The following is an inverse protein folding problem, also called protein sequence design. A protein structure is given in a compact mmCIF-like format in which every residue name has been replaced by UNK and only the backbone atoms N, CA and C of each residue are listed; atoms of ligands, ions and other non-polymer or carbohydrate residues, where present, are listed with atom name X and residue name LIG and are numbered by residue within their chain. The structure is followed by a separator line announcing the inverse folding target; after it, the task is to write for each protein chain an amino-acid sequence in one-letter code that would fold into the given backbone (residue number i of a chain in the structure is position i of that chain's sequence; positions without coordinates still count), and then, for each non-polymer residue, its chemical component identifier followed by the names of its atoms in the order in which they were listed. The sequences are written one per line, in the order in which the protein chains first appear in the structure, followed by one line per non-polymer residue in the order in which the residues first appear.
data_IF_285531502441
#
_entry.id   IF_285531502441
#
_cell.length_a   1.000
_cell.length_b   1.000
_cell.length_c   1.000
_cell.angle_alpha   90.00
_cell.angle_beta   90.00
_cell.angle_gamma   90.00
#
_symmetry.space_group_name_H-M   'P 1'
#
loop_
_entity.id
_entity.type
_entity.pdbx_description
1 polymer ?
#
# COMPACT_ATOMS: atom_id res chain seq x y z
N UNK A 1 -20.73 20.25 32.27
CA UNK A 1 -22.05 19.91 30.96
C UNK A 1 -20.95 20.42 29.40
N UNK A 2 -20.72 19.49 28.84
CA UNK A 2 -19.87 19.64 27.70
C UNK A 2 -20.93 19.13 26.89
N UNK A 3 -21.58 20.59 26.48
CA UNK A 3 -22.53 20.23 24.57
C UNK A 3 -21.77 19.87 23.76
N UNK A 4 -21.89 18.36 22.93
CA UNK A 4 -21.35 18.11 22.12
C UNK A 4 -22.47 18.75 21.11
N UNK A 5 -22.03 19.64 20.32
CA UNK A 5 -22.97 20.01 19.17
C UNK A 5 -22.83 18.94 18.00
N UNK A 6 -23.65 18.23 17.63
CA UNK A 6 -23.63 17.31 17.15
C UNK A 6 -24.62 18.09 15.61
N UNK A 7 -23.39 18.09 14.55
CA UNK A 7 -23.39 18.61 13.11
C UNK A 7 -24.47 17.91 12.33
N UNK A 8 -25.72 17.88 12.45
CA UNK A 8 -26.34 17.13 11.60
C UNK A 8 -25.48 17.54 9.92
N UNK A 9 -25.20 16.65 9.14
CA UNK A 9 -24.59 16.78 7.70
C UNK A 9 -26.09 17.04 7.11
N UNK A 10 -26.22 17.71 6.56
CA UNK A 10 -27.50 17.96 5.47
C UNK A 10 -26.74 17.81 4.20
N UNK A 11 -27.87 16.94 3.93
CA UNK A 11 -27.79 16.54 1.94
C UNK A 11 -28.04 17.74 1.20
N UNK A 12 -27.49 18.38 0.81
CA UNK A 12 -27.49 19.27 -0.42
C UNK A 12 -27.57 18.58 -1.61
N UNK A 13 -28.65 18.85 -2.64
CA UNK A 13 -28.91 18.17 -3.74
C UNK A 13 -28.60 19.10 -5.00
N UNK A 14 -28.08 20.69 -4.84
CA UNK A 14 -27.77 21.77 -5.89
C UNK A 14 -26.42 21.99 -5.72
N UNK A 15 -25.47 20.59 -6.48
CA UNK A 15 -23.91 20.63 -6.89
C UNK A 15 -24.43 21.18 -8.35
N UNK A 16 -24.45 22.76 -8.74
CA UNK A 16 -24.29 23.13 -10.24
C UNK A 16 -22.86 23.05 -10.39
N UNK A 17 -21.98 22.73 -10.32
CA UNK A 17 -20.39 22.67 -11.03
C UNK A 17 -20.88 21.25 -11.70
N UNK A 18 -20.50 21.35 -13.09
CA UNK A 18 -20.61 19.66 -13.70
C UNK A 18 -19.35 19.18 -13.65
N UNK A 19 -18.01 19.68 -13.24
CA UNK A 19 -17.24 19.06 -12.40
C UNK A 19 -16.84 18.39 -11.02
N UNK A 20 -17.96 18.44 -10.50
CA UNK A 20 -17.92 18.15 -8.72
C UNK A 20 -19.21 17.34 -8.59
N UNK A 21 -18.96 15.61 -8.62
CA UNK A 21 -19.73 14.56 -8.06
C UNK A 21 -20.11 14.30 -6.66
N UNK A 22 -19.96 15.08 -6.00
CA UNK A 22 -20.08 15.21 -4.22
C UNK A 22 -19.05 16.06 -3.72
N UNK A 23 -19.44 16.83 -2.33
CA UNK A 23 -18.72 17.44 -1.96
C UNK A 23 -19.08 16.88 -0.27
N UNK A 24 -17.85 16.33 0.55
CA UNK A 24 -18.29 15.58 1.71
C UNK A 24 -16.72 15.88 2.87
N UNK A 25 -17.60 16.98 4.01
CA UNK A 25 -16.72 17.89 4.71
C UNK A 25 -15.40 18.67 3.94
N UNK A 26 -16.04 18.96 3.11
CA UNK A 26 -15.62 20.53 2.63
C UNK A 26 -14.36 20.05 1.35
N UNK A 27 -14.19 18.55 1.35
CA UNK A 27 -13.26 18.33 -0.01
C UNK A 27 -14.62 17.49 -0.94
N UNK A 28 -14.28 17.93 -2.05
CA UNK A 28 -14.94 17.64 -3.30
C UNK A 28 -14.18 16.25 -3.90
N UNK A 29 -14.98 15.21 -4.30
CA UNK A 29 -15.16 14.37 -5.60
C UNK A 29 -15.19 14.70 -6.90
N UNK A 30 -14.22 14.75 -7.50
CA UNK A 30 -14.47 15.53 -8.97
C UNK A 30 -15.18 14.21 -9.52
N UNK A 31 -16.24 14.77 -11.31
CA UNK A 31 -16.74 13.92 -11.90
C UNK A 31 -16.00 12.85 -12.68
N UNK A 32 -14.52 13.48 -12.95
CA UNK A 32 -13.24 12.57 -13.36
C UNK A 32 -12.98 11.50 -12.57
N UNK A 33 -12.54 11.69 -11.12
CA UNK A 33 -12.02 10.54 -10.40
C UNK A 33 -13.55 9.95 -10.02
N UNK A 34 -14.27 10.10 -10.72
CA UNK A 34 -15.83 9.37 -9.98
C UNK A 34 -15.98 8.17 -11.42
N UNK A 35 -15.64 8.96 -12.30
CA UNK A 35 -15.55 8.01 -14.12
C UNK A 35 -14.10 6.96 -13.83
N UNK A 36 -12.66 7.73 -13.47
CA UNK A 36 -12.19 6.46 -13.29
C UNK A 36 -11.90 5.53 -12.57
N UNK A 37 -12.70 5.48 -11.17
CA UNK A 37 -13.30 4.23 -10.29
C UNK A 37 -14.17 3.36 -10.67
N UNK A 38 -15.02 4.49 -11.52
CA UNK A 38 -16.56 3.44 -11.97
C UNK A 38 -16.11 2.20 -13.01
N UNK A 39 -14.87 3.20 -13.78
CA UNK A 39 -14.36 2.08 -14.96
C UNK A 39 -13.39 0.76 -14.78
N UNK A 40 -12.34 1.49 -13.47
CA UNK A 40 -12.10 0.23 -12.83
C UNK A 40 -12.95 -1.02 -11.97
N UNK A 41 -13.65 -0.90 -11.81
CA UNK A 41 -15.17 -1.54 -11.01
C UNK A 41 -16.00 -2.29 -12.17
N UNK A 42 -16.72 -1.68 -12.68
CA UNK A 42 -17.28 -1.90 -13.86
C UNK A 42 -17.78 -3.41 -14.95
N UNK A 43 -15.71 -3.53 -15.72
CA UNK A 43 -15.83 -4.89 -16.21
C UNK A 43 -16.39 -5.80 -15.09
N UNK A 44 -15.78 -5.71 -13.72
CA UNK A 44 -15.76 -7.02 -12.92
C UNK A 44 -17.42 -7.47 -12.55
N UNK A 45 -18.08 -6.26 -11.92
CA UNK A 45 -19.11 -6.62 -11.90
C UNK A 45 -20.89 -5.53 -12.64
N UNK A 46 -21.19 -6.41 -13.55
CA UNK A 46 -22.11 -6.20 -14.04
C UNK A 46 -23.43 -5.00 -13.50
N UNK A 47 -23.65 -5.24 -12.15
CA UNK A 47 -24.66 -4.31 -11.70
C UNK A 47 -23.93 -3.36 -10.59
N UNK A 48 -22.57 -2.70 -10.83
CA UNK A 48 -21.98 -1.44 -10.69
C UNK A 48 -22.69 -0.43 -11.59
N UNK A 49 -23.27 0.16 -10.49
CA UNK A 49 -23.71 1.70 -11.34
C UNK A 49 -22.61 2.42 -10.84
N UNK A 50 -22.50 4.04 -11.98
CA UNK A 50 -22.03 5.37 -11.36
C UNK A 50 -22.48 5.53 -10.14
N UNK A 51 -23.86 5.66 -9.74
CA UNK A 51 -24.26 5.77 -8.49
C UNK A 51 -23.84 5.10 -7.01
N UNK A 52 -23.64 3.78 -7.83
CA UNK A 52 -22.85 2.84 -6.44
C UNK A 52 -21.99 3.12 -6.20
N UNK A 53 -20.96 3.38 -7.03
CA UNK A 53 -19.36 3.99 -7.10
C UNK A 53 -19.14 5.15 -6.50
N UNK A 54 -19.95 5.97 -6.50
CA UNK A 54 -20.42 7.17 -6.02
C UNK A 54 -20.26 7.12 -4.41
N UNK A 55 -21.80 6.61 -3.83
CA UNK A 55 -22.04 6.18 -2.71
C UNK A 55 -20.88 5.77 -1.88
N UNK A 56 -20.26 4.34 -2.47
CA UNK A 56 -18.74 4.14 -1.92
C UNK A 56 -18.19 4.84 -1.33
N UNK A 57 -17.69 6.12 -2.82
CA UNK A 57 -16.72 6.99 -2.15
C UNK A 57 -16.94 8.51 -1.48
N UNK A 58 -18.20 8.36 -1.24
CA UNK A 58 -18.59 9.11 -0.24
C UNK A 58 -18.89 8.14 0.89
N UNK A 59 -18.99 7.04 1.23
CA UNK A 59 -19.18 6.33 2.61
C UNK A 59 -17.00 6.18 2.67
N UNK A 60 -16.35 6.02 2.19
CA UNK A 60 -15.07 6.06 2.57
C UNK A 60 -14.75 7.29 2.66
N UNK A 61 -15.29 8.69 2.19
CA UNK A 61 -15.11 10.09 2.74
C UNK A 61 -15.31 10.00 4.06
N UNK A 62 -16.90 9.60 4.34
CA UNK A 62 -17.11 9.87 5.59
C UNK A 62 -16.71 9.24 7.09
N UNK A 63 -16.18 8.28 6.48
CA UNK A 63 -15.75 7.18 7.70
C UNK A 63 -13.86 7.85 7.64
N UNK A 64 -13.30 8.35 6.94
CA UNK A 64 -12.30 8.87 6.86
C UNK A 64 -12.21 10.30 7.46
N UNK A 65 -13.15 11.24 7.14
CA UNK A 65 -13.34 12.56 7.88
C UNK A 65 -13.74 12.13 9.49
N UNK A 66 -14.55 11.44 9.79
CA UNK A 66 -15.03 10.71 11.18
C UNK A 66 -13.70 10.25 12.05
N UNK A 67 -12.63 9.45 11.05
CA UNK A 67 -11.61 9.01 11.57
C UNK A 67 -10.42 10.27 12.32
N UNK A 68 -9.93 11.34 11.34
CA UNK A 68 -9.63 12.97 11.25
C UNK A 68 -9.99 13.32 12.59
N UNK A 69 -11.40 12.94 12.95
CA UNK A 69 -12.12 14.03 14.12
C UNK A 69 -11.98 13.16 15.41
N UNK A 70 -12.01 11.76 15.80
CA UNK A 70 -12.30 11.17 16.47
C UNK A 70 -10.57 10.41 16.96
N UNK A 71 -9.51 11.64 16.40
CA UNK A 71 -8.21 10.97 16.74
C UNK A 71 -7.74 9.77 17.23
N UNK A 72 -8.25 8.91 16.07
CA UNK A 72 -8.20 7.34 16.03
C UNK A 72 -7.12 7.03 15.40
N UNK A 73 -5.92 6.69 15.81
CA UNK A 73 -4.50 6.65 15.70
C UNK A 73 -4.39 4.97 15.13
N UNK A 74 -3.86 5.25 13.73
CA UNK A 74 -3.54 3.66 13.03
C UNK A 74 -2.88 2.99 13.73
N UNK A 75 -2.72 1.56 13.21
CA UNK A 75 -1.80 0.46 14.00
C UNK A 75 -0.36 1.02 12.95
N UNK A 76 0.54 1.18 13.93
CA UNK A 76 2.31 1.31 13.31
C UNK A 76 1.94 0.49 12.61
N UNK A 77 2.38 -0.11 11.29
CA UNK A 77 2.67 -0.92 10.01
C UNK A 77 4.49 -0.92 10.14
N UNK A 78 5.03 -1.53 10.73
CA UNK A 78 6.41 -1.49 10.52
C UNK A 78 7.06 -2.11 9.19
N UNK A 79 6.40 -3.58 9.48
CA UNK A 79 6.99 -4.16 7.81
C UNK A 79 6.47 -3.75 6.45
N UNK A 80 5.31 -3.30 6.07
CA UNK A 80 4.42 -2.71 4.99
C UNK A 80 5.31 -1.41 4.42
N UNK A 81 5.11 -0.95 3.59
CA UNK A 81 4.86 0.60 2.77
C UNK A 81 4.33 1.30 3.47
N UNK A 82 5.00 2.54 3.47
CA UNK A 82 4.62 3.84 3.45
C UNK A 82 2.87 4.39 3.14
N UNK A 83 2.27 4.69 4.05
CA UNK A 83 0.73 5.09 3.98
C UNK A 83 1.02 5.96 2.46
N UNK A 84 1.96 6.65 2.10
CA UNK A 84 2.33 7.96 1.06
C UNK A 84 2.66 6.97 -0.09
N UNK A 85 3.84 6.04 0.26
CA UNK A 85 4.50 5.19 -0.85
C UNK A 85 3.30 4.15 -1.71
N UNK A 86 1.97 4.34 -0.83
CA UNK A 86 1.59 2.96 -1.17
C UNK A 86 0.41 3.75 -2.19
N UNK A 87 -0.34 4.95 -1.75
CA UNK A 87 -1.18 5.87 -2.42
C UNK A 87 -0.45 6.33 -3.89
N UNK A 88 1.02 6.80 -3.47
CA UNK A 88 1.36 7.14 -4.84
C UNK A 88 1.68 6.03 -6.04
N UNK A 89 1.87 4.90 -5.45
CA UNK A 89 1.87 3.74 -6.62
C UNK A 89 0.76 2.71 -7.05
N UNK A 90 -0.32 3.49 -6.41
CA UNK A 90 -2.00 3.06 -6.53
C UNK A 90 -1.96 4.27 -7.49
N UNK A 91 -1.46 5.44 -7.30
CA UNK A 91 -2.13 6.55 -7.91
C UNK A 91 -1.32 6.34 -9.44
N UNK A 92 -0.75 5.89 -9.49
CA UNK A 92 0.51 5.58 -10.99
C UNK A 92 0.26 4.52 -11.49
N UNK A 93 -0.34 3.57 -10.90
CA UNK A 93 -0.60 2.42 -11.37
C UNK A 93 -2.35 2.41 -11.90
N UNK A 94 -3.00 3.58 -11.67
CA UNK A 94 -4.23 3.79 -11.77
C UNK A 94 -4.32 4.87 -13.19
N UNK A 95 -3.38 5.81 -13.04
CA UNK A 95 -2.99 6.34 -14.48
C UNK A 95 -2.64 5.23 -15.51
N UNK A 96 -1.53 4.64 -15.00
CA UNK A 96 -1.35 3.86 -15.77
C UNK A 96 -2.45 3.05 -16.72
N UNK A 97 -3.29 2.71 -15.86
CA UNK A 97 -4.05 1.65 -16.55
C UNK A 97 -5.01 2.66 -17.39
N UNK A 98 -5.79 3.35 -17.06
CA UNK A 98 -6.95 4.09 -17.55
C UNK A 98 -6.52 5.06 -18.62
N UNK A 99 -5.11 5.60 -19.06
CA UNK A 99 -4.65 6.56 -19.91
C UNK A 99 -3.42 5.59 -20.75
N UNK A 100 -3.21 4.43 -20.89
CA UNK A 100 -2.43 3.62 -21.09
C UNK A 100 -2.05 4.14 -22.92
N UNK A 101 -2.82 3.91 -23.83
CA UNK A 101 -2.76 4.20 -24.98
C UNK A 101 -2.23 5.28 -25.05
N UNK A 102 -3.06 6.71 -24.20
CA UNK A 102 -2.34 7.87 -24.68
C UNK A 102 -0.99 8.64 -24.51
N UNK A 103 -0.77 7.52 -23.09
CA UNK A 103 0.69 7.87 -22.31
C UNK A 103 1.78 6.66 -23.28
N UNK A 104 0.99 5.87 -23.55
CA UNK A 104 2.40 4.84 -24.02
C UNK A 104 2.76 5.46 -25.79
N UNK A 105 1.88 6.23 -26.45
CA UNK A 105 1.92 7.22 -27.64
C UNK A 105 2.62 8.47 -27.52
N UNK A 106 2.68 9.19 -26.31
CA UNK A 106 3.23 10.05 -25.96
C UNK A 106 4.79 9.70 -25.62
N UNK A 107 4.93 8.97 -24.60
CA UNK A 107 6.46 8.03 -24.48
C UNK A 107 6.92 7.85 -25.76
N UNK A 108 6.56 7.08 -26.48
CA UNK A 108 7.14 7.01 -28.05
C UNK A 108 7.43 8.13 -29.03
N UNK A 109 6.93 9.40 -28.90
CA UNK A 109 7.07 10.55 -29.38
C UNK A 109 8.05 11.06 -28.95
N UNK A 110 8.35 11.25 -27.88
CA UNK A 110 9.97 11.41 -27.12
C UNK A 110 11.62 11.12 -27.84
N UNK A 111 11.97 11.51 -27.99
CA UNK A 111 13.47 11.40 -27.97
C UNK A 111 13.90 10.29 -27.44
N UNK A 112 14.32 9.09 -27.92
CA UNK A 112 15.18 7.78 -27.45
C UNK A 112 13.78 7.42 -26.00
N UNK A 113 12.38 7.64 -25.99
CA UNK A 113 11.29 7.42 -25.61
C UNK A 113 11.39 7.06 -23.92
N UNK A 114 11.63 6.42 -22.82
CA UNK A 114 11.36 6.69 -21.77
C UNK A 114 13.10 6.48 -21.39
N UNK A 115 13.70 5.87 -21.82
CA UNK A 115 15.75 5.95 -21.64
C UNK A 115 16.03 7.54 -21.91
N UNK A 116 15.38 8.05 -22.54
CA UNK A 116 15.32 9.37 -23.40
C UNK A 116 15.99 10.35 -22.34
N UNK A 117 14.98 10.25 -20.94
CA UNK A 117 14.96 11.88 -20.15
C UNK A 117 16.08 11.63 -19.61
N UNK A 118 16.88 9.90 -19.10
CA UNK A 118 17.89 9.86 -18.67
C UNK A 118 19.43 10.84 -19.33
N UNK A 119 19.86 11.38 -18.13
CA UNK A 119 20.64 12.39 -18.68
C UNK A 119 22.29 11.78 -18.24
N UNK A 120 22.09 10.98 -17.08
CA UNK A 120 23.76 10.43 -16.12
C UNK A 120 23.17 9.45 -15.67
N UNK A 121 23.44 8.57 -15.86
CA UNK A 121 23.05 7.03 -14.96
C UNK A 121 24.43 6.35 -14.02
N UNK A 122 23.89 7.08 -12.48
CA UNK A 122 25.69 6.36 -11.75
C UNK A 122 25.12 5.31 -11.00
N UNK A 123 25.09 3.87 -11.47
CA UNK A 123 24.39 3.18 -10.87
C UNK A 123 25.80 2.52 -9.70
N UNK A 124 25.75 1.91 -8.59
CA UNK A 124 26.65 1.77 -7.48
C UNK A 124 26.87 0.34 -8.11
N UNK A 125 28.82 0.33 -7.85
CA UNK A 125 29.04 -1.43 -7.80
C UNK A 125 28.37 -2.10 -6.80
N UNK A 126 28.17 -3.48 -6.60
CA UNK A 126 27.74 -4.22 -5.38
C UNK A 126 28.27 -4.27 -4.34
N UNK A 127 29.66 -4.06 -4.02
CA UNK A 127 30.71 -4.06 -3.00
C UNK A 127 30.37 -2.50 -2.00
N UNK A 128 30.14 -1.47 -2.87
CA UNK A 128 29.58 0.40 -2.38
C UNK A 128 28.17 0.06 -1.98
N UNK A 129 27.38 -0.74 -2.39
CA UNK A 129 26.20 -0.77 -2.06
C UNK A 129 25.70 -1.42 -0.88
N UNK A 130 26.56 -2.18 -0.63
CA UNK A 130 26.78 -2.86 0.84
C UNK A 130 27.47 -2.72 1.43
N UNK A 131 28.14 -1.71 1.60
CA UNK A 131 29.02 -1.22 2.37
C UNK A 131 28.04 0.12 2.54
N UNK A 132 27.31 1.20 2.02
CA UNK A 132 26.06 1.85 2.49
C UNK A 132 25.26 1.23 3.07
N UNK A 133 24.98 -0.03 3.05
CA UNK A 133 23.51 -0.20 3.40
C UNK A 133 23.64 -1.31 4.97
N UNK A 134 24.95 -1.51 5.03
CA UNK A 134 25.66 -2.18 6.04
C UNK A 134 24.90 -1.78 7.36
N UNK A 135 24.04 -2.13 8.10
CA UNK A 135 23.30 -1.71 9.10
C UNK A 135 24.17 -2.42 10.40
N UNK A 136 24.59 -2.12 11.74
CA UNK A 136 24.76 -2.29 12.78
C UNK A 136 23.45 -3.13 13.84
N UNK A 137 22.48 -2.41 13.48
CA UNK A 137 21.57 -3.39 13.90
C UNK A 137 20.60 -4.19 13.19
N UNK A 138 20.31 -5.61 12.74
CA UNK A 138 19.98 -6.53 12.00
C UNK A 138 18.42 -6.18 12.20
N UNK A 139 18.19 -5.71 13.08
CA UNK A 139 16.29 -5.79 13.79
C UNK A 139 15.18 -4.72 13.03
N UNK A 140 15.97 -3.65 12.61
CA UNK A 140 14.86 -2.86 12.18
C UNK A 140 15.05 -2.05 10.99
N UNK A 141 16.06 -2.76 9.96
CA UNK A 141 16.13 -2.15 8.70
C UNK A 141 15.86 -0.87 8.77
N UNK A 142 15.97 0.03 9.11
CA UNK A 142 15.72 1.39 9.31
C UNK A 142 17.16 2.18 9.45
N UNK A 143 17.16 3.06 8.56
CA UNK A 143 18.52 4.14 8.16
C UNK A 143 19.04 4.77 9.48
N UNK A 144 19.75 4.76 9.84
CA UNK A 144 20.05 5.64 11.38
C UNK A 144 20.55 7.15 10.37
N UNK A 145 20.16 8.71 10.88
CA UNK A 145 20.76 9.58 10.19
C UNK A 145 21.59 9.93 9.47
N UNK A 146 22.85 9.21 9.85
CA UNK A 146 23.75 9.47 9.40
C UNK A 146 23.69 8.97 7.85
N UNK A 147 23.17 7.66 7.83
CA UNK A 147 22.49 6.72 6.22
C UNK A 147 21.73 8.07 5.90
N UNK A 148 20.72 8.25 6.74
CA UNK A 148 19.69 9.08 5.58
C UNK A 148 20.64 10.29 4.80
N UNK A 149 21.49 11.17 5.49
CA UNK A 149 22.24 12.03 4.70
C UNK A 149 23.15 10.83 3.55
N UNK A 150 23.63 10.11 3.76
CA UNK A 150 24.82 9.40 2.84
C UNK A 150 23.82 9.10 1.75
N UNK A 151 22.63 9.01 2.18
CA UNK A 151 21.96 8.07 0.81
C UNK A 151 20.97 9.35 0.20
N UNK A 152 20.94 10.86 0.60
CA UNK A 152 20.66 11.64 -0.32
C UNK A 152 21.66 12.58 -0.65
N UNK A 153 22.75 11.90 -0.89
CA UNK A 153 23.72 12.89 -1.33
C UNK A 153 24.30 11.76 -2.18
N UNK A 154 23.83 10.06 -2.23
CA UNK A 154 24.28 9.27 -3.46
C UNK A 154 23.30 9.16 -5.03
N UNK A 155 23.54 10.31 -5.54
CA UNK A 155 22.84 9.81 -6.79
C UNK A 155 23.31 8.75 -7.45
N UNK A 156 22.39 8.45 -8.00
CA UNK A 156 21.97 7.26 -8.94
C UNK A 156 21.52 7.53 -10.52
N UNK A 157 20.66 8.51 -10.62
CA UNK A 157 20.27 8.98 -11.63
C UNK A 157 20.46 10.65 -12.04
N UNK A 158 20.32 11.12 -13.05
CA UNK A 158 20.25 12.61 -13.55
C UNK A 158 19.23 12.26 -14.57
N UNK A 159 17.97 13.03 -13.77
CA UNK A 159 17.61 13.23 -15.70
C UNK A 159 16.51 14.64 -15.58
N UNK A 160 16.25 14.62 -16.71
CA UNK A 160 15.10 16.03 -17.27
C UNK A 160 14.03 15.56 -17.87
N UNK A 161 13.08 16.15 -17.51
CA UNK A 161 11.70 16.00 -18.24
C UNK A 161 11.03 16.84 -19.01
N UNK A 162 10.78 17.05 -20.23
CA UNK A 162 10.39 18.26 -21.00
C UNK A 162 9.91 19.69 -20.54
N UNK A 163 10.69 20.80 -21.06
CA UNK A 163 10.52 21.63 -19.81
C UNK A 163 10.84 21.97 -18.72
N UNK A 164 11.14 21.05 -18.21
CA UNK A 164 11.39 21.13 -16.93
C UNK A 164 12.87 21.55 -16.21
N UNK A 165 12.84 21.18 -14.91
CA UNK A 165 14.58 21.63 -14.47
C UNK A 165 15.05 20.01 -14.34
N UNK A 166 16.34 20.15 -14.75
CA UNK A 166 17.28 18.96 -14.24
C UNK A 166 17.02 18.06 -12.72
N UNK A 167 16.94 17.23 -12.40
CA UNK A 167 16.39 16.69 -11.20
C UNK A 167 17.47 15.20 -11.32
N UNK A 168 17.20 14.73 -10.16
CA UNK A 168 17.97 13.47 -9.51
C UNK A 168 17.35 12.90 -8.75
N UNK A 169 17.13 11.55 -8.90
CA UNK A 169 17.08 9.59 -8.17
C UNK A 169 18.36 9.88 -7.31
N UNK A 170 18.07 9.52 -6.05
CA UNK A 170 19.39 9.69 -4.75
C UNK A 170 19.01 8.07 -4.24
N UNK A 171 19.86 7.49 -3.72
CA UNK A 171 19.81 6.15 -2.85
C UNK A 171 18.84 6.32 -1.77
N UNK A 172 18.94 7.60 -1.26
CA UNK A 172 17.69 7.80 -0.23
C UNK A 172 15.66 7.22 -0.84
N UNK A 173 15.75 8.07 -2.14
CA UNK A 173 14.45 7.78 -2.58
C UNK A 173 14.16 6.88 -3.47
N UNK A 174 15.11 5.68 -3.42
CA UNK A 174 14.96 4.43 -3.26
C UNK A 174 14.82 3.18 -2.15
N UNK A 175 15.36 4.16 -1.33
CA UNK A 175 15.41 3.39 0.07
C UNK A 175 14.06 3.37 0.87
N UNK A 176 13.77 5.06 0.85
CA UNK A 176 12.42 5.24 1.41
C UNK A 176 10.79 4.69 0.83
N UNK A 177 11.10 4.29 -0.19
CA UNK A 177 10.19 3.89 -1.30
C UNK A 177 10.26 2.20 -0.75
N UNK A 178 10.53 1.42 -0.15
CA UNK A 178 10.64 0.36 0.47
C UNK A 178 10.40 0.03 1.59
N UNK A 179 9.31 -1.31 1.27
CA UNK A 179 8.79 -1.64 2.66
C UNK A 179 10.16 -3.02 3.35
N UNK A 180 9.79 -3.53 4.25
CA UNK A 180 11.04 -3.95 5.11
C UNK A 180 11.74 -5.60 4.21
N UNK A 181 10.90 -5.94 3.88
CA UNK A 181 11.21 -7.06 2.82
C UNK A 181 12.28 -6.24 1.15
N UNK A 182 11.65 -5.16 0.67
CA UNK A 182 12.44 -4.60 -0.55
C UNK A 182 13.53 -3.87 0.21
N UNK A 183 14.03 -3.70 1.50
CA UNK A 183 15.10 -2.85 1.93
C UNK A 183 16.33 -4.13 2.38
N UNK A 184 15.37 -5.37 2.63
CA UNK A 184 16.64 -6.76 2.49
C UNK A 184 17.16 -7.05 1.19
N UNK A 185 16.09 -7.37 0.45
CA UNK A 185 16.58 -7.16 -0.62
C UNK A 185 17.52 -6.83 -1.58
N UNK A 186 17.24 -4.76 -0.86
CA UNK A 186 18.56 -4.28 -1.57
C UNK A 186 19.78 -4.23 -0.82
N UNK A 187 19.91 -4.73 0.18
CA UNK A 187 21.27 -4.60 1.04
C UNK A 187 21.95 -6.06 0.16
N UNK A 188 21.01 -6.78 -0.40
CA UNK A 188 21.71 -8.17 -0.66
C UNK A 188 21.42 -7.92 -2.39
N UNK A 189 21.34 -7.00 -2.67
CA UNK A 189 21.05 -6.30 -4.70
C UNK A 189 22.51 -6.45 -5.28
N UNK A 190 22.25 -6.84 -6.34
CA UNK A 190 23.27 -6.38 -6.99
C UNK A 190 23.08 -5.26 -8.06
N UNK A 191 23.90 -4.34 -8.80
CA UNK A 191 23.98 -3.55 -9.39
C UNK A 191 22.50 -3.40 -10.43
N UNK A 192 22.15 -4.49 -10.95
CA UNK A 192 21.08 -4.76 -12.12
C UNK A 192 19.70 -4.35 -11.19
N UNK A 193 19.65 -4.86 -9.90
CA UNK A 193 18.51 -4.74 -9.31
C UNK A 193 18.01 -3.07 -8.61
N UNK A 194 19.41 -2.56 -8.74
CA UNK A 194 19.87 -1.44 -8.38
C UNK A 194 18.95 -0.62 -9.46
N UNK A 195 19.43 -1.01 -10.51
CA UNK A 195 18.99 -0.18 -11.44
C UNK A 195 17.48 -0.10 -12.25
N UNK A 196 16.96 -1.02 -11.71
CA UNK A 196 15.64 -1.73 -12.23
C UNK A 196 14.77 -0.40 -10.85
N UNK A 197 15.46 -0.38 -10.04
CA UNK A 197 14.40 0.42 -9.16
C UNK A 197 14.63 1.81 -9.42
N UNK A 198 15.75 1.88 -10.21
CA UNK A 198 16.01 3.69 -10.39
C UNK A 198 14.95 3.68 -11.84
N UNK A 199 14.92 2.51 -12.82
CA UNK A 199 14.12 2.83 -14.07
C UNK A 199 12.42 3.16 -13.56
N UNK A 200 12.34 1.91 -12.72
CA UNK A 200 10.78 2.26 -11.95
C UNK A 200 10.42 3.60 -11.63
N UNK A 201 10.97 4.14 -10.46
CA UNK A 201 10.84 5.17 -10.09
C UNK A 201 11.20 6.25 -11.08
N UNK A 202 12.07 6.57 -12.05
CA UNK A 202 11.79 7.32 -12.84
C UNK A 202 10.64 7.27 -14.06
N UNK A 203 10.42 5.99 -14.40
CA UNK A 203 8.85 5.70 -14.62
C UNK A 203 7.68 6.22 -14.14
N UNK A 204 7.76 6.26 -12.78
CA UNK A 204 6.67 7.11 -11.84
C UNK A 204 6.34 8.32 -12.22
N UNK A 205 7.96 9.01 -12.28
CA UNK A 205 8.22 10.64 -12.28
C UNK A 205 7.49 11.06 -13.91
N UNK A 206 7.50 10.22 -14.71
CA UNK A 206 7.35 10.38 -15.93
C UNK A 206 6.24 10.32 -16.14
N UNK A 207 5.38 9.47 -15.36
CA UNK A 207 3.75 9.11 -15.44
C UNK A 207 3.42 10.32 -14.15
N UNK A 208 3.59 10.69 -13.29
CA UNK A 208 3.29 11.95 -12.81
C UNK A 208 3.27 13.16 -13.48
N UNK A 209 4.43 13.65 -14.53
CA UNK A 209 4.33 14.59 -15.26
C UNK A 209 3.91 14.84 -16.49
N UNK A 210 3.40 13.42 -17.15
CA UNK A 210 2.20 13.20 -18.25
C UNK A 210 1.04 13.66 -17.58
N UNK A 211 0.68 13.18 -16.67
CA UNK A 211 -1.11 13.29 -15.92
C UNK A 211 -1.09 14.69 -15.39
N UNK A 212 0.35 15.56 -15.72
CA UNK A 212 -0.10 16.99 -15.01
C UNK A 212 -0.12 17.52 -16.28
N UNK A 213 0.16 17.32 -17.33
CA UNK A 213 0.73 18.49 -18.21
C UNK A 213 0.01 17.70 -19.93
N UNK A 214 -0.35 16.80 -19.59
CA UNK A 214 -0.79 15.87 -21.10
C UNK A 214 -2.18 15.19 -20.95
N UNK A 215 -2.84 14.67 -19.98
CA UNK A 215 -3.29 13.77 -19.74
C UNK A 215 -5.10 14.82 -20.05
N UNK A 216 -5.12 15.72 -19.49
CA UNK A 216 -6.27 16.63 -19.72
C UNK A 216 -6.59 16.82 -18.05
N UNK A 217 -6.37 16.04 -17.09
CA UNK A 217 -7.21 15.97 -15.69
C UNK A 217 -6.31 17.79 -15.11
N UNK A 218 -7.59 17.67 -14.67
CA UNK A 218 -6.80 19.30 -13.88
C UNK A 218 -6.10 18.93 -12.33
N UNK A 219 -5.50 19.93 -11.40
CA UNK A 219 -5.44 19.56 -10.50
C UNK A 219 -6.00 19.00 -9.37
N UNK A 220 -7.39 19.46 -9.63
CA UNK A 220 -8.16 19.23 -8.58
C UNK A 220 -8.56 17.57 -8.86
N UNK A 221 -8.78 16.89 -10.20
CA UNK A 221 -9.14 15.99 -10.05
C UNK A 221 -8.08 14.59 -9.97
N UNK A 222 -6.38 14.80 -10.13
CA UNK A 222 -5.09 14.27 -9.62
C UNK A 222 -5.42 14.14 -7.52
N UNK A 223 -5.91 15.24 -7.04
CA UNK A 223 -6.14 15.59 -5.58
C UNK A 223 -7.21 14.80 -5.43
N UNK A 224 -8.39 15.10 -6.54
CA UNK A 224 -9.26 14.05 -5.74
C UNK A 224 -9.36 12.54 -6.14
N UNK A 225 -8.61 11.58 -7.12
CA UNK A 225 -7.94 10.66 -7.10
C UNK A 225 -7.40 9.82 -6.21
N UNK A 226 -5.83 11.14 -5.97
CA UNK A 226 -5.49 10.65 -4.01
C UNK A 226 -6.25 10.43 -3.07
N UNK A 227 -7.11 11.52 -3.12
CA UNK A 227 -7.88 11.62 -1.98
C UNK A 227 -8.81 10.26 -1.41
N UNK A 228 -9.50 10.08 -2.77
CA UNK A 228 -10.20 8.42 -2.58
C UNK A 228 -9.32 7.20 -2.44
N UNK A 229 -8.15 7.19 -2.96
CA UNK A 229 -7.13 6.36 -2.34
C UNK A 229 -6.95 6.64 -0.83
N UNK A 230 -6.60 7.33 -0.41
CA UNK A 230 -6.48 7.94 1.16
C UNK A 230 -8.00 6.99 1.92
N UNK A 231 -8.67 7.73 1.67
CA UNK A 231 -9.86 7.30 2.10
C UNK A 231 -10.00 6.28 2.15
N UNK A 232 -10.47 5.42 0.93
CA UNK A 232 -10.02 4.08 1.29
C UNK A 232 -9.57 3.15 1.95
N UNK A 233 -8.05 3.49 2.29
CA UNK A 233 -7.12 3.15 3.25
C UNK A 233 -7.47 3.32 4.75
N UNK A 234 -8.25 4.76 4.87
CA UNK A 234 -8.26 5.16 6.34
C UNK A 234 -9.85 4.80 6.83
N UNK A 235 -10.63 3.88 5.49
CA UNK A 235 -12.01 3.08 6.09
C UNK A 235 -11.16 1.93 6.64
N UNK A 236 -10.08 1.42 5.91
CA UNK A 236 -9.89 -0.12 6.27
C UNK A 236 -9.68 0.13 7.61
N UNK A 237 -8.92 1.27 7.88
CA UNK A 237 -7.79 1.31 9.29
C UNK A 237 -9.25 1.44 10.52
N UNK A 238 -10.28 2.02 10.03
CA UNK A 238 -11.78 2.42 10.60
C UNK A 238 -12.26 1.25 10.98
N UNK A 239 -12.59 0.26 10.09
CA UNK A 239 -13.09 -1.36 10.08
C UNK A 239 -12.30 -1.88 10.92
N UNK A 240 -10.85 -2.13 10.51
CA UNK A 240 -10.39 -3.30 11.90
C UNK A 240 -10.27 -2.52 13.02
N UNK A 241 -10.21 -1.42 13.00
CA UNK A 241 -10.27 -0.39 14.89
C UNK A 241 -11.32 -1.28 15.66
N UNK A 242 -12.30 -0.95 14.93
CA UNK A 242 -13.64 -1.16 15.06
C UNK A 242 -14.16 -3.02 15.40
N UNK A 243 -13.09 -3.75 15.07
CA UNK A 243 -13.36 -4.90 14.48
C UNK A 243 -13.72 -5.66 14.04
N UNK A 244 -14.49 -4.74 12.39
CA UNK A 244 -15.58 -5.14 11.50
C UNK A 244 -14.83 -5.44 10.46
N UNK A 245 -13.55 -5.66 10.49
CA UNK A 245 -13.38 -6.54 9.06
C UNK A 245 -12.30 -7.64 9.36
N UNK A 246 -12.97 -8.73 8.42
CA UNK A 246 -12.54 -9.99 8.77
C UNK A 246 -11.58 -10.43 7.80
N UNK A 247 -10.25 -9.68 8.48
CA UNK A 247 -8.75 -10.66 8.33
C UNK A 247 -8.59 -10.74 9.73
N UNK A 248 -8.44 -12.55 10.07
CA UNK A 248 -7.78 -13.16 11.36
C UNK A 248 -6.50 -12.51 12.12
N UNK A 249 -5.54 -11.64 11.39
CA UNK A 249 -5.03 -10.77 12.04
C UNK A 249 -5.17 -9.19 12.29
N UNK A 250 -6.30 -9.04 12.14
CA UNK A 250 -7.10 -7.22 12.44
C UNK A 250 -6.89 -6.94 13.95
N UNK A 251 -6.14 -6.32 14.39
CA UNK A 251 -5.77 -5.27 15.69
C UNK A 251 -7.29 -4.70 16.14
N UNK A 252 -8.21 -5.32 16.96
CA UNK A 252 -9.59 -4.72 17.67
C UNK A 252 -8.88 -3.56 18.41
N UNK A 253 -9.15 -2.53 18.72
CA UNK A 253 -8.71 -1.46 19.26
C UNK A 253 -9.52 -2.26 20.79
N UNK A 254 -10.56 -2.23 20.98
CA UNK A 254 -10.91 -3.08 22.21
C UNK A 254 -10.12 -4.51 22.91
N UNK A 255 -10.01 -5.01 22.41
CA UNK A 255 -8.97 -6.12 22.89
C UNK A 255 -7.43 -5.74 22.85
N UNK A 256 -6.95 -4.32 21.86
CA UNK A 256 -5.15 -3.86 22.01
C UNK A 256 -5.56 -3.25 23.69
N UNK A 257 -6.65 -1.90 23.72
CA UNK A 257 -6.92 -1.68 25.40
C UNK A 257 -7.24 -2.55 26.50
N UNK A 258 -7.80 -3.68 26.23
CA UNK A 258 -7.60 -5.23 27.17
C UNK A 258 -6.83 -5.83 27.11
N UNK A 259 -5.64 -5.67 26.14
CA UNK A 259 -3.90 -6.64 26.29
C UNK A 259 -3.02 -5.52 27.08
N UNK A 260 -3.09 -4.12 26.72
CA UNK A 260 -2.63 -3.07 26.78
C UNK A 260 -2.85 -3.11 28.81
N UNK A 261 -3.91 -3.15 29.00
CA UNK A 261 -4.36 -3.39 30.78
C UNK A 261 -3.87 -4.83 31.16
N UNK A 262 -3.56 -5.81 30.69
CA UNK A 262 -2.99 -7.44 31.22
C UNK A 262 -1.43 -6.66 31.75
N UNK A 263 -1.57 -7.31 33.07
CA UNK A 263 -0.17 -6.90 34.15
C UNK A 263 0.47 -8.14 33.69
N UNK A 264 2.03 -7.68 33.58
CA UNK A 264 3.10 -9.34 33.70
C UNK A 264 2.61 -10.04 34.14
N UNK A 265 2.37 -9.68 36.03
CA UNK A 265 1.46 -10.73 36.79
C UNK A 265 0.54 -11.97 36.61
N UNK A 266 -0.67 -10.74 35.96
CA UNK A 266 -1.75 -11.87 35.16
C UNK A 266 -1.53 -13.20 34.03
N UNK A 267 -0.16 -12.59 33.34
CA UNK A 267 0.23 -12.80 31.78
C UNK A 267 1.17 -14.37 33.10
N UNK A 268 2.09 -14.24 34.07
CA UNK A 268 2.46 -15.07 34.87
C UNK A 268 1.92 -16.10 35.69
N UNK A 269 0.61 -15.38 35.75
CA UNK A 269 -0.48 -16.56 36.56
C UNK A 269 -1.28 -17.27 35.83
N UNK A 270 -1.49 -16.74 34.58
CA UNK A 270 -2.25 -17.60 33.33
C UNK A 270 -1.49 -18.75 33.25
N UNK A 271 0.23 -18.56 32.72
CA UNK A 271 1.28 -19.75 32.02
C UNK A 271 1.43 -20.94 33.35
N UNK A 272 1.37 -20.37 34.15
CA UNK A 272 1.14 -21.13 35.84
C UNK A 272 0.32 -21.99 35.48
N UNK A 273 -1.04 -21.43 35.66
CA UNK A 273 -2.44 -22.40 36.15
C UNK A 273 -2.59 -22.95 34.62
N UNK A 274 -2.04 -23.32 33.91
CA UNK A 274 -2.66 -23.37 31.94
C UNK A 274 -1.56 -24.32 31.49
N UNK A 275 -0.50 -24.84 32.32
CA UNK A 275 0.91 -25.51 31.83
C UNK A 275 0.52 -26.30 30.61
N UNK A 276 -0.43 -26.74 31.35
CA UNK A 276 -1.07 -28.11 30.02
C UNK A 276 -1.57 -27.96 28.64
N UNK A 277 -1.74 -26.62 28.56
CA UNK A 277 -2.82 -26.38 27.14
C UNK A 277 -1.24 -25.50 26.21
N UNK A 278 -0.11 -25.62 26.62
CA UNK A 278 0.97 -24.82 26.44
C UNK A 278 2.34 -26.33 26.08
N UNK A 279 1.97 -27.28 25.38
CA UNK A 279 2.59 -28.43 24.94
C UNK A 279 3.50 -27.64 23.81
N UNK A 280 4.83 -27.82 23.46
CA UNK A 280 5.48 -27.75 21.82
C UNK A 280 5.47 -28.86 21.22
N UNK A 281 4.55 -29.45 20.25
CA UNK A 281 5.10 -30.23 19.12
C UNK A 281 6.29 -29.91 18.42
N UNK A 282 7.33 -30.66 19.16
CA UNK A 282 8.65 -30.17 18.54
C UNK A 282 8.95 -30.80 17.21
N UNK A 283 8.46 -31.87 16.73
CA UNK A 283 8.21 -32.70 15.77
C UNK A 283 6.98 -33.66 15.34
N UNK A 284 6.26 -33.40 14.26
CA UNK A 284 6.00 -34.80 13.55
C UNK A 284 6.22 -35.71 12.70
N UNK A 285 6.55 -36.80 13.13
CA UNK A 285 6.49 -38.13 11.98
C UNK A 285 5.56 -38.01 11.38
N UNK A 286 5.18 -37.86 10.24
CA UNK A 286 4.09 -38.16 9.15
C UNK A 286 4.94 -39.00 8.00
N UNK A 287 3.87 -40.35 7.42
CA UNK A 287 4.52 -40.83 6.48
C UNK A 287 3.39 -39.90 5.19
N UNK A 288 3.99 -39.29 4.49
CA UNK A 288 2.87 -38.60 2.83
C UNK A 288 2.82 -40.02 2.21
N UNK A 289 1.69 -40.64 1.49
CA UNK A 289 1.36 -41.78 0.67
C UNK A 289 0.35 -40.94 -0.41
N UNK A 290 1.37 -40.56 -1.60
CA UNK A 290 0.23 -40.13 -2.52
C UNK A 290 0.14 -41.09 -3.80
N UNK A 291 -1.89 -40.94 -3.69
CA UNK A 291 -2.80 -42.26 -4.54
C UNK A 291 -3.18 -41.46 -5.73
N UNK A 292 -2.98 -41.98 -7.06
CA UNK A 292 -3.64 -41.79 -8.27
C UNK A 292 -5.22 -41.46 -8.72
N UNK A 293 -6.16 -41.49 -7.36
CA UNK A 293 -7.14 -41.96 -7.39
C UNK A 293 -7.77 -41.59 -5.85
N UNK A 294 -9.21 -41.53 -5.48
CA UNK A 294 -9.75 -41.50 -4.23
C UNK A 294 -10.33 -42.50 -3.89
N UNK A 295 -10.31 -43.52 -4.66
CA UNK A 295 -10.83 -44.96 -4.77
C UNK A 295 -10.03 -45.78 -4.01
N UNK A 296 -8.19 -45.64 -4.37
CA UNK A 296 -7.09 -46.47 -4.12
C UNK A 296 -7.00 -45.34 -3.10
N UNK A 297 -7.26 -44.50 -2.88
CA UNK A 297 -7.05 -43.81 -0.60
C UNK A 297 -7.84 -44.22 0.01
N UNK A 298 -9.48 -44.26 -0.21
CA UNK A 298 -10.45 -44.64 0.91
C UNK A 298 -9.88 -46.43 0.70
N UNK A 299 -9.87 -47.30 -0.19
CA UNK A 299 -8.80 -48.74 0.24
C UNK A 299 -7.74 -48.95 1.25
N UNK A 300 -6.48 -47.93 1.00
CA UNK A 300 -5.41 -47.68 1.73
C UNK A 300 -5.84 -47.44 3.03
N UNK A 301 -6.84 -46.67 3.03
CA UNK A 301 -7.13 -46.01 4.51
C UNK A 301 -7.66 -47.06 5.46
N UNK A 302 -8.90 -47.67 4.42
CA UNK A 302 -9.54 -48.66 5.31
C UNK A 302 -8.87 -50.18 5.77
N UNK A 303 -7.43 -50.24 4.96
CA UNK A 303 -6.82 -51.04 5.23
C UNK A 303 -6.16 -50.77 6.74
N UNK A 304 -5.76 -49.65 6.76
CA UNK A 304 -4.71 -49.06 7.88
C UNK A 304 -5.29 -49.15 9.30
N UNK A 305 -7.09 -49.26 8.99
CA UNK A 305 -7.97 -49.22 10.24
C UNK A 305 -7.98 -50.59 10.57
N UNK A 306 -7.66 -51.65 9.90
CA UNK A 306 -7.83 -53.39 10.16
C UNK A 306 -6.80 -53.79 10.35
N UNK A 307 -5.81 -53.00 10.54
CA UNK A 307 -4.13 -53.35 10.78
C UNK A 307 -3.54 -53.03 12.46
N UNK A 308 -4.39 -51.90 12.87
CA UNK A 308 -4.50 -51.67 14.42
C UNK A 308 -5.56 -52.37 15.34
N UNK A 309 -6.18 -53.35 15.26
CA UNK A 309 -6.69 -54.43 16.16
C UNK A 309 -5.96 -55.48 16.25
#
# INVERSE_FOLDING_TARGET
MLLSAMVHSAVKSDINDNNIAAIVGGEAITAEALEVFYQQVAPGDFRTTRESVLRDLITNRLLAHWREQSGLVAAANPVGFSADVAVADQLNGLIRLYWQKPLERWIGEQPGGMTGFAQKISILAQDRLTELLKNKSQMSFTATEQQQILFSQTVLLTYRLPGEKTETITLRDIYDRQNVQGRIQLSQATPTYLAGQVEQLLGHRVVEYWARKHSGLMPADIQSMKRVLIDRRERETVLKSLGLFNVMHSSNLVLRQLSDAVTREEVVNYYRNKKNEFSRLDAVKAFHLQLDSQKKADDVYSLKLRSNE
#
